data_IF_496059915863
#
_entry.id   IF_496059915863
#
_cell.length_a   1.000
_cell.length_b   1.000
_cell.length_c   1.000
_cell.angle_alpha   90.00
_cell.angle_beta   90.00
_cell.angle_gamma   90.00
#
_symmetry.space_group_name_H-M   'P 1'
#
loop_
_entity.id
_entity.type
_entity.pdbx_description
1 polymer ?
#
# COMPACT_ATOMS: atom_id res chain seq x y z
N UNK A 1 30.81 -25.84 25.64
CA UNK A 1 28.97 -25.34 25.64
C UNK A 1 29.84 -24.42 24.71
N UNK A 2 28.65 -24.69 23.60
CA UNK A 2 28.57 -23.78 21.91
C UNK A 2 27.47 -22.71 22.36
N UNK A 3 28.31 -21.24 22.03
CA UNK A 3 27.10 -20.26 22.28
C UNK A 3 26.29 -19.80 21.26
N UNK A 4 24.96 -20.49 21.47
CA UNK A 4 23.61 -20.46 20.36
C UNK A 4 23.53 -18.99 20.12
N UNK A 5 23.98 -18.49 18.94
CA UNK A 5 24.19 -17.21 18.62
C UNK A 5 22.96 -17.56 17.60
N UNK A 6 21.36 -17.38 18.10
CA UNK A 6 20.44 -16.68 17.14
C UNK A 6 20.41 -15.92 16.08
N UNK A 7 20.36 -16.43 15.26
CA UNK A 7 20.31 -14.91 13.65
C UNK A 7 19.52 -14.16 14.23
N UNK A 8 20.09 -12.70 14.20
CA UNK A 8 18.65 -11.66 14.71
C UNK A 8 18.84 -10.37 13.54
N UNK A 9 17.82 -11.09 12.45
CA UNK A 9 17.65 -10.08 11.89
C UNK A 9 17.10 -8.43 12.24
N UNK A 10 17.61 -7.43 11.74
CA UNK A 10 17.73 -6.52 12.20
C UNK A 10 16.61 -6.04 11.09
N UNK A 11 15.67 -5.26 11.24
CA UNK A 11 14.59 -4.52 10.35
C UNK A 11 14.61 -3.46 11.23
N UNK A 12 15.01 -2.07 9.91
CA UNK A 12 14.34 -0.71 10.45
C UNK A 12 13.64 -0.33 9.62
N UNK A 13 12.35 -0.34 10.91
CA UNK A 13 10.99 0.07 10.46
C UNK A 13 11.26 1.82 9.79
N UNK A 14 11.27 2.36 8.73
CA UNK A 14 10.77 3.53 7.62
C UNK A 14 9.67 3.88 8.83
N UNK A 15 9.98 5.43 9.84
CA UNK A 15 9.04 6.17 9.84
C UNK A 15 9.38 6.98 11.52
N UNK A 16 8.41 7.20 12.34
CA UNK A 16 9.21 7.55 13.40
C UNK A 16 9.53 6.48 14.54
N UNK A 17 9.23 6.80 16.34
CA UNK A 17 9.36 5.86 17.26
C UNK A 17 8.30 4.50 16.44
N UNK A 18 8.48 3.50 16.81
CA UNK A 18 6.74 2.41 16.77
C UNK A 18 6.39 2.90 18.38
N UNK A 19 5.12 2.85 18.88
CA UNK A 19 4.10 2.77 19.97
C UNK A 19 4.21 2.12 20.20
N UNK A 20 4.25 1.01 19.50
CA UNK A 20 3.48 -0.88 20.29
C UNK A 20 4.40 -1.38 19.08
N UNK A 21 4.70 -2.83 19.29
CA UNK A 21 5.45 -3.94 18.68
C UNK A 21 4.86 -5.07 19.39
N UNK A 22 4.30 -5.74 18.60
CA UNK A 22 3.79 -7.31 18.92
C UNK A 22 4.07 -8.07 17.72
N UNK A 23 4.34 -9.58 18.06
CA UNK A 23 4.31 -10.42 17.17
C UNK A 23 2.96 -10.99 17.19
N UNK A 24 2.19 -10.95 15.98
CA UNK A 24 0.89 -11.56 15.96
C UNK A 24 1.21 -13.30 15.10
N UNK A 25 -0.21 -13.97 15.53
CA UNK A 25 0.28 -15.14 14.37
C UNK A 25 0.06 -15.11 13.02
N UNK A 26 0.75 -15.48 12.96
CA UNK A 26 1.16 -15.89 10.95
C UNK A 26 0.13 -16.69 10.29
N UNK A 27 -0.86 -15.62 10.06
CA UNK A 27 -2.30 -16.65 8.94
C UNK A 27 -1.76 -16.13 7.74
N UNK A 28 -0.91 -15.53 7.47
CA UNK A 28 -0.64 -14.91 6.46
C UNK A 28 -0.13 -15.72 5.31
N UNK A 29 -1.45 -17.07 4.38
CA UNK A 29 -1.58 -17.54 3.54
C UNK A 29 -1.29 -17.17 2.41
N UNK A 30 -1.22 -17.71 1.38
CA UNK A 30 -0.79 -17.23 0.03
C UNK A 30 -2.54 -18.05 -0.60
N UNK A 31 -3.44 -17.29 -1.00
CA UNK A 31 -4.88 -17.87 -1.60
C UNK A 31 -4.98 -17.93 -3.06
N UNK A 32 -4.28 -17.11 -3.54
CA UNK A 32 -3.92 -17.27 -5.24
C UNK A 32 -2.45 -16.78 -5.00
N UNK A 33 -1.95 -16.78 -6.45
CA UNK A 33 -0.56 -16.50 -6.93
C UNK A 33 -0.34 -14.65 -6.65
N UNK A 34 0.71 -14.33 -5.45
CA UNK A 34 0.74 -13.12 -5.22
C UNK A 34 -0.24 -12.44 -4.22
N UNK A 35 -1.56 -13.50 -3.95
CA UNK A 35 -2.77 -12.52 -2.89
C UNK A 35 -2.30 -13.70 -1.69
N UNK A 36 -2.32 -12.79 -0.66
CA UNK A 36 -2.23 -13.03 0.46
C UNK A 36 -3.17 -12.94 1.50
N UNK A 37 -4.10 -14.00 2.39
CA UNK A 37 -4.68 -13.70 3.47
C UNK A 37 -4.29 -13.69 4.81
N UNK A 38 -4.46 -12.94 5.74
CA UNK A 38 -4.60 -12.89 7.08
C UNK A 38 -5.58 -12.48 8.26
N UNK A 39 -5.27 -12.51 9.20
CA UNK A 39 -6.20 -11.76 10.74
C UNK A 39 -5.15 -11.23 11.87
N UNK A 40 -5.26 -9.72 12.04
CA UNK A 40 -4.97 -9.29 13.05
C UNK A 40 -5.36 -8.66 14.23
N UNK A 41 -4.82 -8.86 15.79
CA UNK A 41 -5.32 -8.64 16.53
C UNK A 41 -5.12 -6.94 16.88
N UNK A 42 -5.75 -5.67 16.39
CA UNK A 42 -4.88 -4.44 17.01
C UNK A 42 -5.84 -4.08 18.44
N UNK A 43 -4.24 -3.36 19.29
CA UNK A 43 -4.30 -3.14 20.76
C UNK A 43 -5.73 -2.56 20.54
N UNK A 44 -5.76 -1.37 20.21
CA UNK A 44 -6.86 -0.63 19.93
C UNK A 44 -7.87 -0.01 18.51
N UNK A 45 -8.72 0.28 18.68
CA UNK A 45 -9.74 0.87 17.81
C UNK A 45 -9.61 2.22 17.55
N UNK A 46 -9.47 2.56 16.25
CA UNK A 46 -8.54 3.85 15.77
C UNK A 46 -7.86 4.04 14.62
N UNK A 47 -7.79 5.62 13.74
CA UNK A 47 -6.87 5.28 12.83
C UNK A 47 -5.23 5.75 13.09
N UNK A 48 -4.66 4.83 12.44
CA UNK A 48 -2.96 5.06 12.01
C UNK A 48 -2.46 3.64 12.38
N UNK A 49 -2.67 2.73 12.13
CA UNK A 49 -2.07 1.56 11.82
C UNK A 49 -1.67 1.50 10.42
N UNK A 50 -0.18 1.18 10.79
CA UNK A 50 0.40 0.54 9.16
C UNK A 50 0.50 -0.98 9.32
N UNK A 51 0.40 -1.52 7.81
CA UNK A 51 0.85 -2.96 8.22
C UNK A 51 1.73 -2.86 7.31
N UNK A 52 3.45 -3.71 7.90
CA UNK A 52 4.39 -3.36 7.45
C UNK A 52 4.98 -4.68 6.54
N UNK A 53 4.91 -5.22 5.19
CA UNK A 53 5.54 -6.23 4.96
C UNK A 53 6.80 -5.99 4.76
N UNK A 54 8.24 -7.05 5.03
CA UNK A 54 9.01 -7.24 4.86
C UNK A 54 9.47 -8.62 3.55
N UNK A 55 10.23 -8.90 2.85
CA UNK A 55 10.42 -9.46 2.05
C UNK A 55 11.47 -10.64 2.81
N UNK A 56 12.30 -10.33 3.46
CA UNK A 56 13.22 -10.74 4.34
C UNK A 56 15.13 -11.09 2.68
N UNK A 57 14.44 -10.86 1.80
CA UNK A 57 15.87 -10.87 0.53
C UNK A 57 15.67 -9.10 0.32
N UNK A 58 16.85 -8.96 0.66
CA UNK A 58 17.28 -7.31 0.27
C UNK A 58 16.64 -6.36 1.09
N UNK A 59 16.43 -6.61 2.18
CA UNK A 59 15.84 -5.64 3.46
C UNK A 59 14.17 -4.40 2.82
N UNK A 60 13.84 -5.02 1.44
CA UNK A 60 12.73 -4.42 0.91
C UNK A 60 11.80 -4.44 1.69
N UNK A 61 11.13 -2.69 2.01
CA UNK A 61 9.65 -3.54 3.49
C UNK A 61 8.86 -1.84 2.55
N UNK A 62 7.66 -2.44 2.84
CA UNK A 62 6.26 -1.54 2.43
C UNK A 62 5.49 -1.40 3.58
N UNK A 63 4.78 -0.57 3.47
CA UNK A 63 3.93 -0.10 4.57
C UNK A 63 2.86 0.44 4.00
N UNK A 64 1.79 -0.17 4.28
CA UNK A 64 0.40 -0.04 3.79
C UNK A 64 -0.57 0.60 5.20
N UNK A 65 -1.59 1.32 4.77
CA UNK A 65 -2.86 1.82 6.03
C UNK A 65 -3.44 0.56 6.04
N UNK A 66 -3.50 0.21 7.39
CA UNK A 66 -4.68 -0.72 7.96
C UNK A 66 -5.94 0.35 8.16
N UNK A 67 -6.85 -0.40 7.21
CA UNK A 67 -8.36 0.23 8.03
C UNK A 67 -8.85 -0.28 9.37
N UNK A 68 -9.62 0.92 9.59
CA UNK A 68 -9.83 0.28 11.42
C UNK A 68 -11.41 0.82 11.51
N UNK A 69 -11.58 1.10 10.34
CA UNK A 69 -13.38 0.99 10.27
C UNK A 69 -14.09 0.27 9.45
N UNK A 70 -14.32 -1.16 9.69
CA UNK A 70 -15.25 -1.95 8.85
C UNK A 70 -16.64 -1.63 8.20
N UNK A 71 -16.43 -0.17 7.77
CA UNK A 71 -17.54 -0.16 6.88
C UNK A 71 -17.49 -1.86 6.22
N UNK A 72 -18.77 -2.49 6.78
CA UNK A 72 -19.16 -3.77 5.75
C UNK A 72 -19.68 -3.30 4.36
N UNK A 73 -18.56 -3.37 3.49
CA UNK A 73 -18.68 -2.88 1.88
C UNK A 73 -19.91 -4.18 1.41
N UNK A 74 -20.93 -3.24 1.02
CA UNK A 74 -22.13 -4.21 0.08
C UNK A 74 -21.40 -5.10 -0.88
N UNK A 75 -21.80 -6.42 -0.78
CA UNK A 75 -21.23 -7.37 -1.49
C UNK A 75 -20.02 -7.26 -2.52
N UNK A 76 -18.74 -7.44 -2.17
CA UNK A 76 -17.74 -6.59 -2.68
C UNK A 76 -17.30 -7.60 -3.62
N UNK A 77 -17.11 -7.21 -4.94
CA UNK A 77 -16.90 -7.25 -6.31
C UNK A 77 -15.49 -7.36 -6.66
N UNK A 78 -14.78 -7.00 -5.55
CA UNK A 78 -12.77 -7.38 -5.19
C UNK A 78 -12.47 -5.66 -5.65
N UNK A 79 -11.17 -5.57 -5.02
CA UNK A 79 -10.67 -4.25 -5.53
C UNK A 79 -10.46 -4.15 -6.40
N UNK A 80 -10.58 -2.27 -7.12
CA UNK A 80 -9.94 -2.28 -8.17
C UNK A 80 -8.69 -2.11 -8.40
N UNK A 81 -8.25 -1.28 -9.54
CA UNK A 81 -6.91 -1.10 -10.04
C UNK A 81 -6.17 0.10 -10.15
N UNK A 82 -5.26 0.09 -9.66
CA UNK A 82 -4.35 1.75 -10.09
C UNK A 82 -3.40 1.47 -11.47
N UNK A 83 -4.17 2.09 -12.71
CA UNK A 83 -2.82 1.91 -13.71
C UNK A 83 -2.22 3.22 -13.69
N UNK A 84 -1.15 3.49 -14.47
CA UNK A 84 -0.16 4.27 -14.97
C UNK A 84 -0.43 4.76 -16.01
N UNK A 85 -0.03 5.76 -16.88
CA UNK A 85 -0.29 6.43 -18.29
C UNK A 85 1.07 7.19 -18.21
N UNK A 86 2.55 6.98 -18.54
CA UNK A 86 3.43 7.79 -19.05
C UNK A 86 3.35 9.28 -19.68
N UNK A 87 4.01 10.14 -18.82
CA UNK A 87 3.42 11.51 -19.59
C UNK A 87 4.71 12.77 -19.69
N UNK A 88 5.59 12.98 -20.74
CA UNK A 88 6.93 13.64 -20.46
C UNK A 88 7.64 13.04 -19.12
N UNK A 89 7.82 12.15 -18.99
CA UNK A 89 8.42 11.97 -17.89
C UNK A 89 7.87 12.11 -16.28
N UNK A 90 6.93 12.19 -16.54
CA UNK A 90 5.72 12.48 -15.03
C UNK A 90 4.98 11.16 -15.57
N UNK A 91 4.31 11.05 -14.54
CA UNK A 91 3.24 9.29 -14.53
C UNK A 91 1.55 10.06 -14.09
N UNK A 92 0.89 10.09 -15.07
CA UNK A 92 -0.62 10.25 -14.70
C UNK A 92 -1.17 9.09 -14.20
N UNK A 93 -2.16 8.72 -12.88
CA UNK A 93 -2.78 7.97 -12.64
C UNK A 93 -4.31 7.30 -13.16
N UNK A 94 -4.52 6.16 -13.05
CA UNK A 94 -5.96 6.49 -13.36
C UNK A 94 -6.47 4.82 -12.22
N UNK A 95 -7.70 5.27 -11.49
CA UNK A 95 -8.16 4.50 -10.89
C UNK A 95 -9.57 3.76 -11.34
N UNK A 96 -9.27 2.57 -11.59
CA UNK A 96 -10.55 1.64 -11.78
C UNK A 96 -11.01 0.64 -10.88
N UNK A 97 -12.53 1.04 -11.14
CA UNK A 97 -13.15 -0.53 -10.44
C UNK A 97 -13.17 -1.79 -10.67
N UNK A 98 -13.14 -2.50 -10.00
CA UNK A 98 -13.11 -4.25 -10.21
C UNK A 98 -14.30 -4.35 -11.58
N UNK A 99 -15.54 -3.93 -11.56
CA UNK A 99 -15.98 -4.31 -13.00
C UNK A 99 -15.27 -3.63 -14.67
N UNK A 100 -14.27 -2.92 -14.22
CA UNK A 100 -13.52 -2.03 -15.32
C UNK A 100 -13.79 -0.86 -15.49
N UNK A 101 -14.75 -0.39 -14.64
CA UNK A 101 -14.89 0.92 -15.11
C UNK A 101 -14.56 1.80 -14.50
N UNK A 102 -14.20 3.20 -14.87
CA UNK A 102 -13.46 4.02 -14.02
C UNK A 102 -14.25 4.78 -12.68
N UNK A 103 -13.73 4.91 -11.63
CA UNK A 103 -14.01 5.25 -10.44
C UNK A 103 -13.56 6.74 -10.46
N UNK A 104 -14.20 7.50 -10.59
CA UNK A 104 -14.74 9.34 -10.70
C UNK A 104 -14.77 9.32 -8.60
N UNK A 105 -13.56 10.14 -8.32
CA UNK A 105 -13.52 10.19 -6.56
C UNK A 105 -13.41 11.96 -6.47
N UNK A 106 -14.36 12.41 -5.91
CA UNK A 106 -13.58 13.77 -5.20
C UNK A 106 -12.45 14.10 -4.14
N UNK A 107 -11.81 13.02 -3.87
CA UNK A 107 -10.92 12.82 -2.82
C UNK A 107 -10.16 11.37 -2.46
N UNK A 108 -9.27 11.06 -3.09
CA UNK A 108 -8.36 9.90 -2.38
C UNK A 108 -7.32 10.46 -2.28
N UNK A 109 -6.40 9.34 -1.11
CA UNK A 109 -5.09 10.20 -0.53
C UNK A 109 -4.23 8.55 -1.47
N UNK A 110 -3.42 9.49 -2.31
CA UNK A 110 -2.07 8.43 -3.13
C UNK A 110 -1.38 8.49 -2.52
N UNK A 111 -0.12 7.09 -1.62
CA UNK A 111 0.86 7.19 -1.16
C UNK A 111 1.76 6.43 -2.11
N UNK A 112 3.01 7.26 -2.43
CA UNK A 112 3.91 6.58 -2.94
C UNK A 112 5.26 6.08 -2.04
N UNK A 113 5.72 5.12 -2.44
CA UNK A 113 7.10 4.37 -1.62
C UNK A 113 7.67 3.95 -2.43
N UNK A 114 9.30 4.41 -2.28
CA UNK A 114 10.15 3.55 -3.21
C UNK A 114 10.97 2.74 -1.38
N UNK A 115 10.85 1.56 -2.10
CA UNK A 115 11.36 0.49 -1.38
C UNK A 115 13.10 0.32 -0.66
N UNK A 116 13.53 0.66 -1.94
CA UNK A 116 14.85 1.18 -2.16
C UNK A 116 15.26 2.49 -1.76
N UNK A 117 14.56 3.36 -1.86
CA UNK A 117 15.28 4.65 -1.62
C UNK A 117 14.74 5.10 -0.33
N UNK A 118 15.73 5.93 0.71
CA UNK A 118 14.00 6.71 1.96
C UNK A 118 13.25 7.41 1.52
N UNK A 119 12.57 7.27 0.66
CA UNK A 119 11.48 8.37 0.21
C UNK A 119 10.46 7.79 0.14
N UNK A 120 9.37 8.88 0.48
CA UNK A 120 7.68 8.77 0.60
C UNK A 120 7.39 9.92 0.15
N UNK A 121 6.44 9.36 -0.99
CA UNK A 121 5.53 11.43 -0.98
C UNK A 121 3.93 10.81 -0.57
N UNK A 122 3.03 11.95 -0.45
CA UNK A 122 1.44 11.74 -0.22
C UNK A 122 1.00 12.82 -0.69
N UNK A 123 -0.45 12.63 -1.94
CA UNK A 123 -0.81 13.66 -2.12
C UNK A 123 -2.68 13.00 -2.14
N UNK A 124 -3.25 13.86 -1.89
CA UNK A 124 -4.33 14.14 -2.14
C UNK A 124 -4.98 14.47 -3.05
N UNK A 125 -5.42 13.61 -3.89
CA UNK A 125 -6.11 13.86 -5.52
C UNK A 125 -7.90 13.72 -5.86
N UNK A 126 -8.26 13.68 -7.00
CA UNK A 126 -9.28 13.91 -7.19
C UNK A 126 -8.91 13.07 -8.52
N UNK A 127 -10.34 12.17 -9.19
CA UNK A 127 -10.61 11.63 -10.31
C UNK A 127 -11.29 12.29 -11.80
N UNK A 128 -10.98 12.16 -12.70
CA UNK A 128 -12.02 13.16 -13.61
C UNK A 128 -13.24 11.78 -14.05
N UNK A 129 -13.65 11.90 -15.19
CA UNK A 129 -15.08 11.50 -15.69
C UNK A 129 -14.83 10.29 -15.96
N UNK A 130 -13.10 9.61 -16.55
CA UNK A 130 -12.31 8.62 -16.94
C UNK A 130 -11.87 7.74 -16.51
N UNK A 131 -11.92 8.40 -15.11
CA UNK A 131 -11.25 7.79 -13.72
C UNK A 131 -9.75 8.19 -13.39
N UNK A 132 -9.11 9.26 -14.17
CA UNK A 132 -8.02 9.97 -14.33
C UNK A 132 -7.47 10.65 -13.00
N UNK A 133 -6.27 10.64 -12.34
CA UNK A 133 -6.14 11.56 -11.64
C UNK A 133 -5.87 13.27 -12.27
N UNK A 134 -6.18 13.92 -11.75
CA UNK A 134 -6.07 15.31 -12.60
C UNK A 134 -4.84 15.91 -12.03
N UNK A 135 -3.95 15.08 -11.08
CA UNK A 135 -2.74 15.51 -11.04
C UNK A 135 -1.45 14.70 -11.94
N UNK A 136 -0.44 15.15 -12.00
CA UNK A 136 0.88 14.45 -12.73
C UNK A 136 1.56 14.29 -11.48
N UNK A 137 2.41 13.52 -11.35
CA UNK A 137 3.07 13.14 -10.51
C UNK A 137 4.96 12.95 -11.35
N UNK A 138 5.70 13.33 -11.11
CA UNK A 138 7.03 13.36 -11.02
C UNK A 138 7.87 12.61 -10.06
N UNK A 139 8.45 11.01 -10.42
CA UNK A 139 8.76 10.16 -9.15
C UNK A 139 10.49 10.33 -9.18
N UNK A 140 11.10 9.94 -7.95
CA UNK A 140 12.70 9.70 -7.77
C UNK A 140 12.99 8.92 -8.77
N UNK A 141 14.16 9.24 -9.15
CA UNK A 141 15.02 8.36 -10.14
C UNK A 141 15.43 7.16 -9.20
N UNK A 142 14.18 6.42 -8.33
CA UNK A 142 14.69 4.82 -7.72
C UNK A 142 13.66 4.10 -8.33
N UNK A 143 13.56 2.60 -8.18
CA UNK A 143 12.72 2.07 -8.50
C UNK A 143 13.01 0.66 -7.94
N UNK A 144 11.77 -0.43 -7.72
CA UNK A 144 10.41 0.21 -8.18
C UNK A 144 9.98 1.52 -6.89
N UNK A 145 8.72 2.14 -8.04
CA UNK A 145 8.16 3.08 -6.89
C UNK A 145 6.63 1.87 -6.50
N UNK A 146 6.08 1.89 -5.15
CA UNK A 146 5.07 1.55 -4.90
C UNK A 146 3.41 2.49 -4.76
N UNK A 147 2.95 2.70 -5.60
CA UNK A 147 1.52 3.32 -4.95
C UNK A 147 0.01 2.41 -4.86
N UNK A 148 0.02 3.72 -3.37
CA UNK A 148 -1.54 2.82 -2.87
C UNK A 148 -2.01 4.19 -2.72
N UNK A 149 -3.70 3.49 -2.71
CA UNK A 149 -4.30 4.84 -2.97
C UNK A 149 -5.49 4.20 -1.89
N UNK A 150 -5.74 5.61 -0.79
CA UNK A 150 -6.59 5.13 -0.18
C UNK A 150 -7.92 6.24 -0.37
N UNK A 151 -9.09 5.88 -0.57
CA UNK A 151 -9.99 6.30 -1.01
C UNK A 151 -11.01 6.40 -0.04
N UNK A 152 -12.31 7.55 0.25
CA UNK A 152 -12.99 7.79 1.09
C UNK A 152 -14.22 6.55 0.70
N UNK A 153 -15.18 6.28 1.67
CA UNK A 153 -16.35 5.26 1.39
C UNK A 153 -15.87 4.06 1.03
N UNK A 154 -14.53 3.60 1.77
CA UNK A 154 -14.37 2.02 2.08
C UNK A 154 -13.58 0.77 0.69
N UNK A 155 -14.07 2.28 -0.55
CA UNK A 155 -13.16 1.32 -2.00
C UNK A 155 -11.62 1.02 -2.12
N UNK A 156 -11.52 -0.19 -1.88
CA UNK A 156 -9.92 -0.64 -1.79
C UNK A 156 -9.54 -0.68 -3.80
N UNK A 157 -8.61 -0.54 -3.46
CA UNK A 157 -7.72 -1.00 -4.94
C UNK A 157 -6.00 -1.37 -4.68
N UNK A 158 -5.70 -2.66 -5.76
CA UNK A 158 -4.67 -3.41 -5.68
C UNK A 158 -3.19 -2.39 -5.84
N UNK A 159 -2.38 -2.13 -5.09
CA UNK A 159 -1.40 -1.47 -5.11
C UNK A 159 -0.65 -1.48 -6.05
N UNK A 160 -0.04 -0.51 -6.75
CA UNK A 160 0.75 -0.87 -8.05
C UNK A 160 2.38 -0.57 -8.10
N UNK A 161 2.83 -1.76 -8.68
CA UNK A 161 4.49 -1.26 -8.23
C UNK A 161 4.84 -0.52 -9.89
N UNK A 162 5.68 0.48 -10.10
CA UNK A 162 6.22 1.50 -11.08
C UNK A 162 7.87 0.23 -11.09
N UNK A 163 7.87 0.01 -12.19
CA UNK A 163 9.70 -0.44 -12.19
C UNK A 163 10.47 -0.07 -12.97
N UNK A 164 9.61 0.67 -14.11
CA UNK A 164 10.17 1.82 -15.41
C UNK A 164 10.61 3.26 -15.02
#
# INVERSE_FOLDING_TARGET
MSDKTWPMTRVQLRGGEPRRIAVLDRSFRETSPGGFTGTALLPAVGTGWELVLTTGLGGQTVCFDVPTRAEVAAADKGPGLILAERDGGAVRLALVGPDGVPSRMTSVRLIFSAPQANWRRSAVVRTDADGRVTSLFRLPDTRPVIVTAVADGGRAFLPLALED
#
